data_IF_242735676413
#
_entry.id   IF_242735676413
#
_cell.length_a   1.000
_cell.length_b   1.000
_cell.length_c   1.000
_cell.angle_alpha   90.00
_cell.angle_beta   90.00
_cell.angle_gamma   90.00
#
_symmetry.space_group_name_H-M   'P 1'
#
loop_
_entity.id
_entity.type
_entity.pdbx_description
1 polymer ?
#
# COMPACT_ATOMS: atom_id res chain seq x y z
N UNK A 1 -14.12 20.29 -22.41
CA UNK A 1 -14.69 21.43 -21.14
C UNK A 1 -13.49 21.88 -20.27
N UNK A 2 -12.44 20.89 -20.46
CA UNK A 2 -10.94 21.51 -19.43
C UNK A 2 -10.52 22.63 -20.70
N UNK A 3 -10.36 22.47 -22.15
CA UNK A 3 -10.08 23.51 -22.86
C UNK A 3 -10.48 25.00 -23.15
N UNK A 4 -11.64 25.09 -22.95
CA UNK A 4 -12.83 25.83 -22.56
C UNK A 4 -12.36 27.03 -21.16
N UNK A 5 -11.56 26.17 -19.78
CA UNK A 5 -11.74 26.61 -18.79
C UNK A 5 -12.96 26.64 -17.87
N UNK A 6 -14.03 26.30 -18.46
CA UNK A 6 -15.07 25.81 -17.69
C UNK A 6 -14.74 25.10 -16.88
N UNK A 7 -14.22 24.50 -16.70
CA UNK A 7 -13.53 23.44 -15.75
C UNK A 7 -12.83 24.46 -14.50
N UNK A 8 -11.67 25.14 -14.92
CA UNK A 8 -10.86 25.96 -13.76
C UNK A 8 -11.89 26.69 -13.23
N UNK A 9 -12.71 27.56 -13.73
CA UNK A 9 -13.61 28.60 -13.47
C UNK A 9 -14.56 27.98 -12.13
N UNK A 10 -15.03 27.14 -12.32
CA UNK A 10 -15.56 26.28 -11.91
C UNK A 10 -15.05 25.57 -10.55
N UNK A 11 -14.50 24.75 -10.49
CA UNK A 11 -14.09 24.23 -9.72
C UNK A 11 -13.17 25.61 -8.60
N UNK A 12 -12.37 26.65 -9.23
CA UNK A 12 -12.32 27.99 -8.47
C UNK A 12 -13.24 28.45 -7.98
N UNK A 13 -14.66 27.87 -8.03
CA UNK A 13 -16.18 28.87 -7.04
C UNK A 13 -15.83 27.91 -5.90
N UNK A 14 -15.66 26.92 -6.11
CA UNK A 14 -16.21 26.35 -4.47
C UNK A 14 -15.32 26.77 -3.46
N UNK A 15 -15.87 27.38 -2.42
CA UNK A 15 -15.03 27.53 -1.26
C UNK A 15 -14.36 26.32 -0.46
N UNK A 16 -13.24 26.98 -0.03
CA UNK A 16 -11.82 25.52 1.00
C UNK A 16 -13.18 24.87 2.03
N UNK A 17 -14.28 25.40 2.66
CA UNK A 17 -14.66 24.72 3.53
C UNK A 17 -16.26 24.19 3.10
N UNK A 18 -16.97 24.62 2.27
CA UNK A 18 -17.79 23.34 1.72
C UNK A 18 -17.12 22.01 0.99
N UNK A 19 -15.80 22.19 0.22
CA UNK A 19 -15.21 21.17 -0.23
C UNK A 19 -14.63 19.86 0.79
N UNK A 20 -14.26 20.95 1.94
CA UNK A 20 -14.04 20.02 3.20
C UNK A 20 -14.98 19.16 3.57
N UNK A 21 -16.47 19.99 4.00
CA UNK A 21 -17.64 19.33 4.46
C UNK A 21 -18.17 18.27 3.41
N UNK A 22 -18.14 18.71 2.02
CA UNK A 22 -18.02 17.23 1.14
C UNK A 22 -17.42 16.32 0.86
N UNK A 23 -16.61 16.56 1.38
CA UNK A 23 -15.70 15.68 1.79
C UNK A 23 -15.45 14.61 2.90
N UNK A 24 -15.68 15.50 4.01
CA UNK A 24 -16.41 14.80 5.14
C UNK A 24 -17.54 13.82 5.28
N UNK A 25 -18.35 14.41 4.23
CA UNK A 25 -20.23 13.59 4.67
C UNK A 25 -20.04 12.99 3.58
N UNK A 26 -19.66 13.36 2.12
CA UNK A 26 -20.07 12.14 0.67
C UNK A 26 -18.86 11.61 0.90
N UNK A 27 -17.76 12.17 1.19
CA UNK A 27 -16.34 11.15 0.91
C UNK A 27 -15.85 9.78 1.50
N UNK A 28 -16.35 10.31 2.93
CA UNK A 28 -16.26 8.86 4.23
C UNK A 28 -16.88 7.83 3.57
N UNK A 29 -18.02 7.97 3.44
CA UNK A 29 -19.23 6.56 3.23
C UNK A 29 -18.05 5.85 1.58
N UNK A 30 -17.27 6.89 1.37
CA UNK A 30 -16.51 6.17 -0.38
C UNK A 30 -15.60 5.61 -0.15
N UNK A 31 -14.68 6.36 0.86
CA UNK A 31 -14.21 5.42 1.49
C UNK A 31 -13.73 4.36 2.19
N UNK A 32 -14.93 3.83 2.89
CA UNK A 32 -15.40 2.94 3.25
C UNK A 32 -15.85 1.07 2.29
N UNK A 33 -16.73 1.97 1.32
CA UNK A 33 -16.72 0.82 0.11
C UNK A 33 -15.54 0.91 -0.75
N UNK A 34 -14.74 1.38 -0.82
CA UNK A 34 -13.50 1.34 -1.74
C UNK A 34 -12.52 0.35 -0.71
N UNK A 35 -12.60 0.88 0.41
CA UNK A 35 -12.02 -0.64 1.44
C UNK A 35 -12.90 -1.83 1.01
N UNK A 36 -13.68 -1.86 1.43
CA UNK A 36 -14.73 -3.41 0.88
C UNK A 36 -13.98 -3.84 -0.30
N UNK A 37 -14.67 -3.20 -1.07
CA UNK A 37 -14.10 -3.68 -2.71
C UNK A 37 -12.64 -3.97 -3.14
N UNK A 38 -11.69 -3.55 -1.99
CA UNK A 38 -9.95 -3.52 -2.25
C UNK A 38 -9.91 -5.09 -1.29
N UNK A 39 -11.07 -5.28 -0.50
CA UNK A 39 -10.36 -6.43 1.02
C UNK A 39 -10.47 -7.70 0.32
N UNK A 40 -11.19 -8.26 -1.23
CA UNK A 40 -10.22 -9.15 -1.38
C UNK A 40 -9.12 -9.25 -2.08
N UNK A 41 -8.32 -8.21 -2.88
CA UNK A 41 -7.26 -8.25 -3.37
C UNK A 41 -6.40 -8.18 -2.45
N UNK A 42 -6.47 -7.58 -0.98
CA UNK A 42 -5.65 -7.66 0.20
C UNK A 42 -5.49 -9.05 0.86
N UNK A 43 -6.65 -9.60 1.20
CA UNK A 43 -6.72 -10.82 1.05
C UNK A 43 -5.95 -11.80 0.41
N UNK A 44 -6.27 -11.57 -0.80
CA UNK A 44 -5.57 -12.67 -2.04
C UNK A 44 -3.99 -12.49 -1.66
N UNK A 45 -3.77 -10.92 -2.04
CA UNK A 45 -2.04 -10.73 -1.45
C UNK A 45 -1.81 -11.67 -0.77
N UNK A 46 -2.39 -11.24 0.61
CA UNK A 46 -1.49 -11.63 2.36
C UNK A 46 -1.66 -13.11 1.99
N UNK A 47 -2.71 -13.96 1.45
CA UNK A 47 -2.26 -15.43 1.61
C UNK A 47 -1.41 -15.71 0.51
N UNK A 48 -0.67 -14.74 -0.29
CA UNK A 48 0.54 -15.06 -1.01
C UNK A 48 1.51 -14.84 -0.34
N UNK A 49 1.58 -13.84 0.22
CA UNK A 49 3.07 -13.05 0.67
C UNK A 49 3.04 -13.52 2.36
N UNK A 50 2.47 -13.89 2.64
CA UNK A 50 2.73 -14.22 4.41
C UNK A 50 3.40 -15.16 4.52
N UNK A 51 2.90 -16.88 3.81
CA UNK A 51 3.71 -17.90 3.88
C UNK A 51 5.10 -17.59 3.07
N UNK A 52 5.87 -17.13 2.21
CA UNK A 52 7.24 -16.31 1.66
C UNK A 52 7.79 -15.93 2.96
N UNK A 53 7.07 -14.43 3.81
CA UNK A 53 7.90 -13.93 4.57
C UNK A 53 7.77 -14.80 5.93
N UNK A 54 7.31 -15.87 6.42
CA UNK A 54 7.80 -17.11 7.43
C UNK A 54 8.82 -17.55 6.81
N UNK A 55 8.83 -17.54 5.59
CA UNK A 55 10.39 -18.50 5.20
C UNK A 55 11.00 -17.97 4.88
N UNK A 56 10.68 -16.81 4.89
CA UNK A 56 12.39 -15.59 4.93
C UNK A 56 12.36 -15.51 6.23
N UNK A 57 11.80 -15.33 7.09
CA UNK A 57 11.95 -14.95 8.42
C UNK A 57 12.58 -16.55 9.14
N UNK A 58 12.11 -17.43 8.86
CA UNK A 58 13.10 -18.81 9.13
C UNK A 58 14.56 -18.94 8.87
N UNK A 59 14.24 -18.58 7.58
CA UNK A 59 16.17 -18.89 6.81
C UNK A 59 16.82 -17.31 7.52
N UNK A 60 16.16 -15.94 7.84
CA UNK A 60 17.23 -15.22 8.67
C UNK A 60 17.39 -15.87 9.93
N UNK A 61 16.48 -16.13 10.40
CA UNK A 61 16.69 -16.64 12.41
C UNK A 61 17.46 -17.68 12.47
N UNK A 62 18.11 -18.15 11.05
CA UNK A 62 19.03 -19.12 11.13
C UNK A 62 20.55 -18.84 10.70
N UNK A 63 20.57 -17.53 10.14
CA UNK A 63 21.94 -16.81 9.97
C UNK A 63 22.28 -16.72 11.24
N UNK A 64 24.01 -16.18 11.33
CA UNK A 64 24.57 -15.73 12.63
C UNK A 64 24.08 -13.92 12.42
N UNK A 65 24.22 -13.86 13.80
CA UNK A 65 23.84 -12.20 14.40
C UNK A 65 24.79 -11.16 15.27
N UNK A 66 25.86 -11.42 15.11
CA UNK A 66 27.31 -10.92 16.22
C UNK A 66 27.51 -10.09 15.81
N UNK A 67 27.93 -9.84 15.06
CA UNK A 67 28.77 -8.85 14.06
C UNK A 67 27.65 -7.65 13.35
N UNK A 68 28.21 -6.37 12.92
CA UNK A 68 27.85 -5.72 11.79
C UNK A 68 27.84 -6.40 10.22
N UNK A 69 28.03 -7.10 9.56
CA UNK A 69 28.37 -7.88 8.50
C UNK A 69 27.74 -8.70 8.50
N UNK A 70 27.18 -9.58 9.64
CA UNK A 70 25.80 -10.60 10.00
C UNK A 70 24.58 -9.99 10.03
N UNK A 71 24.46 -8.68 10.23
CA UNK A 71 23.57 -7.83 10.58
C UNK A 71 22.99 -7.19 8.69
N UNK A 72 24.27 -6.99 8.16
CA UNK A 72 23.91 -6.28 6.85
C UNK A 72 23.68 -7.42 5.92
N UNK A 73 24.14 -8.78 6.37
CA UNK A 73 23.89 -10.45 5.27
C UNK A 73 21.94 -10.81 5.39
N UNK A 74 21.98 -10.55 6.73
CA UNK A 74 20.69 -10.91 7.13
C UNK A 74 19.48 -9.94 6.53
N UNK A 75 19.81 -8.56 6.68
CA UNK A 75 19.09 -7.46 5.44
C UNK A 75 19.18 -7.73 3.99
N UNK A 76 20.19 -7.71 3.58
CA UNK A 76 20.63 -8.16 2.31
C UNK A 76 19.56 -9.86 1.99
N UNK A 77 19.56 -10.75 2.70
CA UNK A 77 18.66 -11.78 2.82
C UNK A 77 17.33 -11.43 2.10
N UNK A 78 16.71 -10.83 3.22
CA UNK A 78 15.28 -10.15 3.30
C UNK A 78 15.23 -9.45 2.07
N UNK A 79 15.56 -8.53 1.39
CA UNK A 79 16.03 -7.88 0.38
C UNK A 79 15.50 -8.61 -1.04
N UNK A 80 16.71 -9.93 -1.13
CA UNK A 80 17.25 -10.69 -2.45
C UNK A 80 15.70 -11.64 -2.27
N UNK A 81 15.11 -12.11 -1.39
CA UNK A 81 14.41 -13.14 -1.36
C UNK A 81 12.64 -12.39 -1.85
N UNK A 82 12.25 -11.20 -1.33
CA UNK A 82 11.25 -10.59 -0.82
C UNK A 82 11.35 -9.86 -2.53
N UNK A 83 12.15 -9.98 -3.06
CA UNK A 83 12.37 -9.08 -4.79
C UNK A 83 12.09 -10.16 -5.61
N UNK A 84 12.04 -11.87 -5.12
CA UNK A 84 11.76 -12.83 -5.88
C UNK A 84 10.46 -13.14 -5.99
N UNK A 85 9.16 -12.59 -5.19
CA UNK A 85 7.72 -12.46 -4.41
C UNK A 85 7.34 -11.65 -5.83
N UNK A 86 6.64 -12.48 -7.09
CA UNK A 86 5.60 -12.02 -7.31
C UNK A 86 3.87 -12.22 -7.32
N UNK A 87 3.04 -10.88 -7.00
CA UNK A 87 1.61 -11.21 -6.57
C UNK A 87 1.10 -11.49 -7.52
N UNK A 88 0.51 -13.15 -8.09
CA UNK A 88 -0.17 -13.45 -8.80
C UNK A 88 -1.58 -12.97 -8.79
N UNK A 89 -1.89 -12.21 -9.88
CA UNK A 89 -3.61 -11.48 -9.62
C UNK A 89 -4.55 -12.34 -10.20
#
# INVERSE_FOLDING_TARGET
>A
AIDSGKWARRVAAVPLEDWKAAASVKGSGRIASGIEAANGKVLAFAEQVLPVLSRIKSEIDAMPDLTLEDGIARMTKQVREMAKFEFKR
#
